data_IF_717118733546
#
_entry.id   IF_717118733546
#
_cell.length_a   1.000
_cell.length_b   1.000
_cell.length_c   1.000
_cell.angle_alpha   90.00
_cell.angle_beta   90.00
_cell.angle_gamma   90.00
#
_symmetry.space_group_name_H-M   'P 1'
#
loop_
_entity.id
_entity.type
_entity.pdbx_description
1 polymer ?
#
# COMPACT_ATOMS: atom_id res chain seq x y z
N UNK A 1 33.79 -39.77 -2.23
CA UNK A 1 34.52 -38.88 -1.94
C UNK A 1 34.61 -38.06 -2.80
N UNK A 2 33.74 -36.77 -2.40
CA UNK A 2 33.53 -35.79 -2.99
C UNK A 2 35.11 -34.56 -3.18
N UNK A 3 35.74 -34.49 -4.49
CA UNK A 3 36.64 -33.35 -4.25
C UNK A 3 35.94 -31.96 -3.48
N UNK A 4 36.85 -31.60 -2.92
CA UNK A 4 35.70 -30.19 -2.03
C UNK A 4 37.12 -29.31 -2.90
N UNK A 5 36.58 -28.98 -4.23
CA UNK A 5 37.94 -27.74 -4.74
C UNK A 5 37.80 -26.37 -3.70
N UNK A 6 38.76 -26.68 -3.36
CA UNK A 6 39.34 -25.22 -2.52
C UNK A 6 39.11 -23.93 -3.36
N UNK A 7 37.41 -23.32 -3.05
CA UNK A 7 37.81 -21.87 -3.54
C UNK A 7 38.22 -21.27 -2.68
N UNK A 8 39.60 -20.62 -2.73
CA UNK A 8 40.42 -19.72 -2.08
C UNK A 8 40.06 -18.20 -2.42
N UNK A 9 39.32 -17.72 -1.64
CA UNK A 9 39.19 -16.22 -1.65
C UNK A 9 40.29 -15.62 -1.78
N UNK A 10 40.44 -15.13 -3.45
CA UNK A 10 41.47 -14.08 -3.54
C UNK A 10 42.14 -13.32 -2.78
N UNK A 11 41.98 -13.43 -1.29
CA UNK A 11 42.67 -12.12 -0.49
C UNK A 11 44.16 -12.90 -0.02
N UNK A 12 44.83 -12.35 -1.23
CA UNK A 12 46.31 -12.06 -0.89
C UNK A 12 46.25 -11.61 -0.10
N UNK A 13 47.20 -12.08 1.49
CA UNK A 13 47.59 -11.12 2.43
C UNK A 13 48.19 -10.25 2.22
N UNK A 14 48.21 -8.92 1.28
CA UNK A 14 48.95 -7.89 1.39
C UNK A 14 49.22 -7.37 2.50
N UNK A 15 50.41 -7.66 3.46
CA UNK A 15 50.90 -7.08 4.92
C UNK A 15 49.67 -7.59 5.71
N UNK A 16 50.32 -8.40 6.75
CA UNK A 16 48.90 -8.51 8.32
C UNK A 16 48.93 -6.80 9.05
N UNK A 17 49.45 -5.61 8.40
CA UNK A 17 48.76 -4.66 9.07
C UNK A 17 47.52 -4.12 8.32
N UNK A 18 47.13 -4.23 6.69
CA UNK A 18 46.18 -4.37 6.25
C UNK A 18 44.41 -5.58 7.20
N UNK A 19 44.98 -6.08 7.27
CA UNK A 19 44.13 -7.30 8.03
C UNK A 19 43.73 -6.69 9.39
N UNK A 20 44.94 -6.28 9.93
CA UNK A 20 44.51 -5.41 11.25
C UNK A 20 44.54 -3.98 11.55
N UNK A 21 44.10 -3.29 10.52
CA UNK A 21 43.00 -1.83 9.95
C UNK A 21 42.12 -2.55 10.16
N UNK A 22 41.17 -1.42 10.96
CA UNK A 22 39.69 -1.62 11.25
C UNK A 22 39.22 -1.77 9.82
N UNK A 23 38.33 -3.08 9.61
CA UNK A 23 37.30 -3.16 8.33
C UNK A 23 36.53 -2.18 8.04
N UNK A 24 36.69 -1.98 7.17
CA UNK A 24 35.72 -0.57 6.65
C UNK A 24 34.19 -1.14 7.40
N UNK A 25 33.83 -0.06 8.00
CA UNK A 25 32.69 -0.18 8.62
C UNK A 25 31.47 -0.75 8.10
N UNK A 26 31.11 -0.70 6.76
CA UNK A 26 30.22 -0.73 5.57
C UNK A 26 30.49 -2.64 5.57
N UNK A 27 31.86 -3.02 5.40
CA UNK A 27 31.80 -4.55 5.27
C UNK A 27 30.96 -5.46 6.69
N UNK A 28 31.83 -4.38 7.83
CA UNK A 28 31.20 -5.05 9.03
C UNK A 28 29.77 -4.78 9.27
N UNK A 29 28.92 -3.89 9.22
CA UNK A 29 27.67 -3.88 9.21
C UNK A 29 27.20 -4.66 7.80
N UNK A 30 27.33 -4.86 6.79
CA UNK A 30 26.91 -6.29 5.68
C UNK A 30 27.23 -7.68 6.22
N UNK A 31 28.13 -7.94 6.57
CA UNK A 31 28.21 -9.59 7.56
C UNK A 31 27.59 -9.55 8.80
N UNK A 32 27.40 -8.83 9.56
CA UNK A 32 26.71 -9.02 10.40
C UNK A 32 25.11 -8.66 10.26
N UNK A 33 24.85 -8.15 9.12
CA UNK A 33 23.47 -8.32 8.93
C UNK A 33 23.16 -9.89 8.19
N UNK A 34 24.51 -10.22 7.33
CA UNK A 34 24.01 -11.97 6.97
C UNK A 34 23.81 -12.96 7.87
N UNK A 35 24.45 -12.39 9.13
CA UNK A 35 25.09 -13.50 10.23
C UNK A 35 23.12 -12.61 10.63
N UNK A 36 22.54 -11.79 10.69
CA UNK A 36 21.36 -12.05 11.62
C UNK A 36 20.68 -12.87 10.49
N UNK A 37 20.62 -12.51 9.20
CA UNK A 37 19.76 -13.56 8.07
C UNK A 37 19.99 -15.27 8.39
N UNK A 38 21.03 -15.30 8.45
CA UNK A 38 20.85 -16.72 8.55
C UNK A 38 20.82 -17.26 10.13
N UNK A 39 21.09 -16.78 10.98
CA UNK A 39 20.18 -16.94 12.35
C UNK A 39 18.54 -17.19 12.38
N UNK A 40 18.29 -16.19 11.38
CA UNK A 40 16.65 -16.10 11.08
C UNK A 40 16.29 -17.44 10.42
N UNK A 41 17.49 -17.99 9.78
CA UNK A 41 16.39 -18.87 9.03
C UNK A 41 16.78 -20.56 9.48
N UNK A 42 18.03 -20.07 10.56
CA UNK A 42 18.38 -21.30 11.33
C UNK A 42 17.04 -21.29 12.80
N UNK A 43 16.27 -20.33 12.80
CA UNK A 43 14.93 -20.35 13.94
C UNK A 43 15.92 -19.72 15.71
N UNK A 44 16.89 -19.38 15.37
CA UNK A 44 17.57 -19.12 16.68
C UNK A 44 17.19 -18.02 17.27
N UNK A 45 16.32 -17.70 17.62
CA UNK A 45 15.58 -15.85 17.28
C UNK A 45 15.52 -14.86 18.39
N UNK A 46 16.20 -16.28 19.77
CA UNK A 46 16.89 -14.65 21.16
C UNK A 46 18.42 -14.52 21.01
N UNK A 47 19.31 -15.21 20.29
CA UNK A 47 20.84 -14.82 19.75
C UNK A 47 20.34 -14.36 18.60
N UNK A 48 19.77 -14.52 17.44
CA UNK A 48 19.65 -12.76 16.78
C UNK A 48 19.38 -11.72 17.20
N UNK A 49 18.50 -11.81 18.38
CA UNK A 49 17.79 -10.73 19.18
C UNK A 49 19.10 -9.85 19.35
N UNK A 50 20.23 -10.17 20.20
CA UNK A 50 21.03 -9.73 20.89
C UNK A 50 22.18 -9.13 19.87
N UNK A 51 22.37 -10.17 18.89
CA UNK A 51 23.47 -9.95 17.52
C UNK A 51 22.77 -8.47 16.91
N UNK A 52 21.61 -8.33 16.80
CA UNK A 52 20.48 -7.35 16.17
C UNK A 52 21.02 -6.12 17.40
N UNK A 53 20.52 -5.88 18.10
CA UNK A 53 20.83 -5.11 19.40
C UNK A 53 22.32 -4.28 19.17
N UNK A 54 23.68 -5.50 19.36
CA UNK A 54 24.58 -4.70 19.22
C UNK A 54 25.25 -4.09 18.13
N UNK A 55 24.44 -4.91 16.73
CA UNK A 55 24.81 -4.20 15.48
C UNK A 55 24.35 -2.83 15.55
N UNK A 56 23.05 -2.36 16.17
CA UNK A 56 22.39 -1.19 16.43
C UNK A 56 22.94 0.18 17.01
N UNK A 57 23.48 -0.65 18.19
CA UNK A 57 24.15 0.11 19.19
C UNK A 57 25.74 0.76 18.11
N UNK A 58 26.02 -0.29 17.43
CA UNK A 58 27.47 0.31 16.50
C UNK A 58 26.96 1.00 15.66
N UNK A 59 26.07 0.81 14.81
CA UNK A 59 25.17 1.91 13.72
C UNK A 59 25.43 3.45 14.37
N UNK A 60 24.90 3.54 15.50
CA UNK A 60 24.89 4.98 16.10
C UNK A 60 26.22 5.05 16.21
N UNK A 61 27.19 4.78 16.14
CA UNK A 61 28.43 5.35 16.68
C UNK A 61 29.24 5.80 15.62
N UNK A 62 28.75 5.50 13.83
CA UNK A 62 29.24 5.73 13.02
C UNK A 62 28.54 6.24 12.18
N UNK A 63 28.48 7.40 11.88
CA UNK A 63 27.73 8.54 11.00
C UNK A 63 28.77 8.90 9.96
N UNK A 64 28.77 7.62 8.59
CA UNK A 64 28.80 8.07 7.24
C UNK A 64 27.67 7.58 6.55
N UNK A 65 26.98 8.81 5.39
CA UNK A 65 26.10 8.65 4.53
C UNK A 65 26.29 7.39 3.83
N UNK A 66 27.52 6.64 3.39
CA UNK A 66 27.47 5.58 2.52
C UNK A 66 26.87 4.49 3.36
N UNK A 67 26.40 4.53 4.13
CA UNK A 67 25.78 3.41 5.70
C UNK A 67 24.58 3.15 5.91
N UNK A 68 23.97 4.74 5.14
CA UNK A 68 22.94 4.52 4.99
C UNK A 68 21.46 3.58 4.35
N UNK A 69 21.87 3.64 3.31
CA UNK A 69 21.44 2.16 2.61
C UNK A 69 21.31 0.92 3.12
N UNK A 70 22.62 0.40 3.90
CA UNK A 70 22.77 -0.99 4.97
C UNK A 70 22.00 -0.74 5.78
N UNK A 71 21.99 0.35 6.37
CA UNK A 71 21.55 1.07 7.60
C UNK A 71 19.52 0.46 7.55
N UNK A 72 18.84 1.22 6.37
CA UNK A 72 17.30 0.77 6.05
C UNK A 72 17.73 -0.45 6.00
N UNK A 73 18.09 -1.39 5.78
CA UNK A 73 17.81 -2.36 5.30
C UNK A 73 18.61 -3.35 6.90
N UNK A 74 18.99 -3.09 7.56
CA UNK A 74 19.18 -3.17 9.29
C UNK A 74 18.33 -3.04 9.86
N UNK A 75 17.75 -1.58 10.01
CA UNK A 75 16.22 -1.66 9.98
C UNK A 75 15.04 -2.31 10.29
N UNK A 76 15.15 -3.10 8.98
CA UNK A 76 14.33 -3.58 8.19
C UNK A 76 14.23 -5.10 9.19
N UNK A 77 15.24 -5.86 8.88
CA UNK A 77 15.64 -7.10 9.62
C UNK A 77 15.64 -7.24 11.49
N UNK A 78 15.86 -6.30 12.07
CA UNK A 78 15.72 -6.05 13.14
C UNK A 78 14.12 -5.62 13.26
N UNK A 79 13.21 -5.16 12.99
CA UNK A 79 12.17 -4.89 12.81
C UNK A 79 11.58 -6.33 12.92
N UNK A 80 11.88 -7.31 12.01
CA UNK A 80 11.37 -8.47 11.33
C UNK A 80 11.79 -9.80 12.98
N UNK A 81 12.79 -9.52 13.69
CA UNK A 81 12.74 -10.49 14.55
C UNK A 81 12.16 -10.22 15.79
N UNK A 82 11.78 -9.07 15.59
CA UNK A 82 11.33 -8.33 17.18
C UNK A 82 9.60 -8.89 16.59
N UNK A 83 9.15 -9.02 15.57
CA UNK A 83 7.88 -9.61 15.13
C UNK A 83 7.83 -10.97 15.31
N UNK A 84 8.80 -11.78 15.49
CA UNK A 84 9.17 -12.97 15.94
C UNK A 84 9.16 -13.30 17.27
N UNK A 85 9.72 -12.72 17.86
CA UNK A 85 9.20 -12.43 19.38
C UNK A 85 8.06 -11.94 19.38
N UNK A 86 7.30 -11.34 19.07
CA UNK A 86 5.79 -10.92 19.36
C UNK A 86 6.17 -9.60 20.27
N UNK A 87 7.14 -8.99 20.40
CA UNK A 87 7.69 -7.57 21.27
C UNK A 87 7.89 -6.60 20.29
N UNK A 88 7.03 -6.44 19.95
CA UNK A 88 6.75 -4.97 19.05
C UNK A 88 6.86 -3.91 19.09
N UNK A 89 5.82 -3.75 20.51
CA UNK A 89 6.41 -2.49 21.50
C UNK A 89 7.05 -1.40 21.97
N UNK A 90 8.24 -2.41 22.13
CA UNK A 90 9.87 -1.81 22.65
C UNK A 90 10.45 -1.02 21.84
N UNK A 91 10.74 -1.67 20.29
CA UNK A 91 10.75 -1.24 19.23
C UNK A 91 10.19 -0.04 18.78
N UNK A 92 9.54 0.14 19.32
CA UNK A 92 8.58 1.47 18.65
C UNK A 92 9.18 2.82 19.14
N UNK A 93 9.44 3.09 20.08
CA UNK A 93 10.24 4.03 20.73
C UNK A 93 11.37 4.22 20.49
N UNK A 94 12.36 3.40 20.20
CA UNK A 94 13.37 3.22 19.27
C UNK A 94 13.62 3.61 17.99
N UNK A 95 12.25 3.10 16.99
CA UNK A 95 12.08 3.90 15.72
C UNK A 95 12.16 5.07 15.52
N UNK A 96 10.98 5.72 16.56
CA UNK A 96 11.02 7.19 16.46
C UNK A 96 11.73 7.90 16.93
N UNK A 97 12.97 7.66 17.94
CA UNK A 97 14.38 8.26 18.04
C UNK A 97 15.47 8.28 16.80
N UNK A 98 15.06 6.99 15.97
CA UNK A 98 16.04 6.83 14.57
C UNK A 98 15.35 7.63 13.86
N UNK A 99 13.99 7.78 13.47
CA UNK A 99 13.04 8.57 12.65
C UNK A 99 13.46 10.17 12.66
N UNK A 100 13.55 10.57 13.70
CA UNK A 100 13.93 11.96 13.80
C UNK A 100 15.60 12.28 13.85
N UNK A 101 16.68 11.38 13.64
CA UNK A 101 17.61 11.77 13.74
C UNK A 101 17.69 11.52 12.09
N UNK A 102 16.84 10.79 11.67
CA UNK A 102 17.34 10.69 9.81
C UNK A 102 16.11 11.82 9.31
N UNK A 103 15.88 12.33 9.95
CA UNK A 103 14.78 13.38 9.15
C UNK A 103 15.86 15.12 9.38
N UNK A 104 16.54 14.83 10.41
CA UNK A 104 17.43 15.87 10.85
C UNK A 104 18.45 15.63 9.80
N UNK A 105 18.99 14.87 9.52
CA UNK A 105 20.42 14.28 8.62
C UNK A 105 19.99 14.20 7.20
N UNK A 106 19.04 14.53 7.06
CA UNK A 106 18.13 14.53 5.30
C UNK A 106 18.30 12.72 4.70
N UNK A 107 18.36 11.42 5.69
CA UNK A 107 18.82 10.57 4.91
C UNK A 107 17.37 10.30 4.52
N UNK A 108 16.49 10.34 3.01
CA UNK A 108 15.68 9.82 2.35
C UNK A 108 15.23 8.12 2.54
N UNK A 109 16.51 7.63 2.20
CA UNK A 109 15.97 5.97 2.11
C UNK A 109 15.69 5.55 3.59
N UNK A 110 16.70 5.82 4.36
CA UNK A 110 16.32 5.20 6.30
C UNK A 110 15.43 6.03 6.82
N UNK A 111 14.39 7.05 6.50
CA UNK A 111 13.64 7.75 7.05
C UNK A 111 12.82 7.05 5.81
N UNK A 112 12.19 6.50 4.85
CA UNK A 112 11.10 5.88 4.07
C UNK A 112 10.95 4.50 4.91
N UNK A 113 12.14 3.49 4.98
CA UNK A 113 11.93 2.59 5.63
C UNK A 113 11.56 2.43 6.60
N UNK A 114 12.12 3.39 7.55
CA UNK A 114 11.71 3.95 9.13
C UNK A 114 9.71 4.27 9.43
N UNK A 115 9.43 5.04 8.25
CA UNK A 115 8.07 4.96 8.90
C UNK A 115 7.01 3.97 7.94
N UNK A 116 7.32 2.89 7.01
CA UNK A 116 7.20 1.92 6.31
C UNK A 116 7.09 1.02 7.50
N UNK A 117 7.91 0.68 8.55
CA UNK A 117 8.19 -0.07 9.57
C UNK A 117 7.06 0.45 10.69
N UNK A 118 7.00 1.85 11.28
CA UNK A 118 6.24 2.21 12.18
C UNK A 118 4.86 2.24 12.08
N UNK A 119 4.43 2.39 10.54
CA UNK A 119 3.03 2.18 10.12
C UNK A 119 2.90 0.59 10.24
N UNK A 120 3.39 0.05 9.71
CA UNK A 120 3.04 -1.59 9.99
C UNK A 120 2.98 -2.09 11.40
N UNK A 121 3.95 -1.58 12.58
CA UNK A 121 3.63 -1.98 13.99
C UNK A 121 2.60 -0.93 14.73
N UNK A 122 2.08 -0.15 13.82
CA UNK A 122 0.54 0.59 14.54
C UNK A 122 -0.16 -0.06 13.74
N UNK A 123 -0.08 -0.95 12.33
CA UNK A 123 -1.60 -1.58 12.08
C UNK A 123 -1.76 -3.21 12.54
N UNK A 124 -0.39 -3.14 13.29
CA UNK A 124 -0.57 -4.68 13.75
C UNK A 124 -1.22 -4.80 15.24
N UNK A 125 -0.99 -3.82 16.40
CA UNK A 125 -1.67 -3.78 17.33
C UNK A 125 -3.10 -2.74 17.22
N UNK A 126 -3.68 -2.29 15.73
CA UNK A 126 -5.06 -1.66 15.14
C UNK A 126 -5.12 -0.70 15.65
N UNK A 127 -3.86 0.32 15.91
CA UNK A 127 -4.00 1.66 16.32
C UNK A 127 -3.90 2.85 15.14
N UNK A 128 -5.07 2.92 14.82
CA UNK A 128 -5.39 3.17 13.13
C UNK A 128 -5.54 5.05 13.91
N UNK A 129 -5.56 5.37 14.66
CA UNK A 129 -6.16 7.11 15.05
C UNK A 129 -4.42 7.59 15.17
N UNK A 130 -3.33 6.61 15.96
CA UNK A 130 -1.98 7.41 15.84
C UNK A 130 -1.36 7.26 14.74
N UNK A 131 -1.47 6.00 13.54
CA UNK A 131 -0.75 6.10 12.22
C UNK A 131 -1.10 6.96 11.83
N UNK A 132 -2.60 7.47 11.42
CA UNK A 132 -2.95 8.95 10.73
C UNK A 132 -2.59 10.14 11.10
N UNK A 133 -2.64 10.48 12.37
CA UNK A 133 -1.91 11.78 13.00
C UNK A 133 -0.48 11.26 12.48
N UNK A 134 0.40 10.65 12.80
CA UNK A 134 1.65 10.45 11.60
C UNK A 134 1.88 10.97 10.56
N UNK A 135 0.98 10.05 9.76
CA UNK A 135 1.04 10.44 8.27
C UNK A 135 0.23 11.62 7.90
N UNK A 136 -0.25 12.35 8.46
CA UNK A 136 -0.74 14.30 8.33
C UNK A 136 0.79 14.83 8.76
N UNK A 137 1.40 14.36 9.61
CA UNK A 137 2.48 15.53 10.06
C UNK A 137 4.16 14.97 9.35
N UNK A 138 3.81 13.77 9.18
CA UNK A 138 5.56 13.41 8.13
C UNK A 138 5.20 13.50 6.82
N UNK A 139 6.56 14.12 6.05
CA UNK A 139 6.44 14.10 4.79
C UNK A 139 7.14 13.13 4.37
N UNK A 140 6.53 11.93 3.30
CA UNK A 140 7.72 11.15 2.97
C UNK A 140 8.39 11.72 1.89
N UNK A 141 9.98 11.33 1.76
CA UNK A 141 11.04 11.90 0.83
C UNK A 141 10.65 11.50 -0.10
N UNK A 142 10.61 12.37 -1.38
CA UNK A 142 10.34 12.01 -2.73
C UNK A 142 11.46 11.09 -3.54
N UNK A 143 12.85 10.93 -2.84
CA UNK A 143 14.03 10.53 -3.42
C UNK A 143 13.95 9.32 -3.39
N UNK A 144 12.94 8.47 -2.10
CA UNK A 144 13.14 7.15 -1.76
C UNK A 144 12.93 6.32 -2.81
N UNK A 145 13.28 4.91 -2.70
CA UNK A 145 12.97 3.90 -3.53
C UNK A 145 11.96 3.41 -4.11
N UNK A 146 11.67 3.34 -5.14
CA UNK A 146 9.76 3.24 -5.71
C UNK A 146 9.32 1.79 -5.29
N UNK A 147 10.04 0.80 -4.52
CA UNK A 147 10.07 -0.16 -3.39
C UNK A 147 9.15 0.19 -2.28
N UNK A 148 9.97 1.03 -1.70
CA UNK A 148 9.42 1.86 -0.42
C UNK A 148 8.08 2.59 -0.50
N UNK A 149 8.21 3.28 -1.62
CA UNK A 149 6.74 4.29 -1.99
C UNK A 149 5.71 3.26 -2.41
N UNK A 150 6.16 2.05 -2.39
CA UNK A 150 4.62 1.46 -2.98
C UNK A 150 4.25 0.59 -1.57
N UNK A 151 5.28 0.21 -1.03
CA UNK A 151 4.76 -0.22 0.39
C UNK A 151 3.80 0.87 1.34
N UNK A 152 4.79 2.36 1.26
CA UNK A 152 4.40 3.20 1.57
C UNK A 152 2.46 3.88 1.30
N UNK A 153 2.10 3.33 -0.20
CA UNK A 153 0.88 3.72 -0.40
C UNK A 153 0.30 2.58 0.24
N UNK A 154 0.94 1.09 0.23
CA UNK A 154 0.07 0.26 0.69
C UNK A 154 -0.81 0.85 2.26
N UNK A 155 0.36 1.28 2.77
CA UNK A 155 0.23 0.82 4.45
C UNK A 155 -1.19 2.41 4.93
N UNK A 156 -0.89 3.88 3.81
CA UNK A 156 -1.34 4.88 3.95
C UNK A 156 -2.67 4.61 3.21
N UNK A 157 -2.49 4.32 1.62
CA UNK A 157 -4.22 4.17 1.19
C UNK A 157 -5.00 2.97 1.26
N UNK A 158 -4.27 1.62 2.05
CA UNK A 158 -4.91 0.38 2.19
C UNK A 158 -5.93 0.45 3.25
N UNK A 159 -5.19 0.36 3.99
CA UNK A 159 -5.60 -0.07 5.61
C UNK A 159 -5.92 1.19 6.36
N UNK A 160 -5.15 2.40 6.23
CA UNK A 160 -5.97 3.55 7.50
C UNK A 160 -6.97 4.29 6.19
N UNK A 161 -6.66 4.32 5.52
CA UNK A 161 -7.54 5.44 4.40
C UNK A 161 -9.02 4.37 4.34
N UNK A 162 -8.85 3.71 4.17
CA UNK A 162 -10.24 2.61 3.81
C UNK A 162 -11.01 2.17 5.12
N UNK A 163 -10.15 1.72 6.49
CA UNK A 163 -10.89 2.36 7.37
C UNK A 163 -11.95 3.36 7.74
N UNK A 164 -11.02 4.55 7.36
CA UNK A 164 -12.00 5.76 7.41
C UNK A 164 -12.81 6.42 6.81
N UNK A 165 -13.30 5.27 6.50
CA UNK A 165 -14.54 4.91 4.77
C UNK A 165 -14.02 6.57 3.49
N UNK A 166 -12.46 6.59 3.62
CA UNK A 166 -12.02 7.80 2.46
C UNK A 166 -11.86 6.81 1.05
N UNK A 167 -12.71 6.00 0.29
CA UNK A 167 -12.57 4.99 -0.52
C UNK A 167 -12.11 5.35 -1.66
N UNK A 168 -12.92 6.70 -2.37
CA UNK A 168 -12.08 7.23 -3.68
C UNK A 168 -10.83 7.69 -3.28
N UNK A 169 -10.09 8.42 -2.19
CA UNK A 169 -8.67 8.20 -2.29
C UNK A 169 -7.94 7.32 -1.89
N UNK A 170 -8.44 6.14 -1.46
CA UNK A 170 -8.23 4.65 -1.32
C UNK A 170 -7.70 4.25 -2.32
N UNK A 171 -8.47 4.09 -3.35
CA UNK A 171 -8.58 3.14 -4.42
C UNK A 171 -7.64 3.82 -5.84
N UNK A 172 -7.53 5.39 -5.74
CA UNK A 172 -6.63 6.19 -6.17
C UNK A 172 -5.22 5.77 -5.91
N UNK A 173 -4.64 6.17 -4.48
CA UNK A 173 -3.67 6.03 -3.97
C UNK A 173 -3.24 4.25 -4.26
N UNK A 174 -4.34 3.31 -4.21
CA UNK A 174 -3.99 1.70 -4.04
C UNK A 174 -3.25 1.34 -6.22
N UNK A 175 -4.25 1.94 -6.85
CA UNK A 175 -4.07 1.92 -7.92
C UNK A 175 -2.48 2.24 -8.59
N UNK A 176 -2.07 3.59 -8.01
CA UNK A 176 -0.86 4.00 -7.95
C UNK A 176 0.14 2.67 -7.66
N UNK A 177 -0.44 2.57 -6.37
CA UNK A 177 0.81 1.74 -5.61
C UNK A 177 1.11 0.13 -6.34
N UNK A 178 0.40 -0.56 -7.29
CA UNK A 178 0.29 -1.37 -8.14
C UNK A 178 0.93 -1.26 -9.08
N UNK A 179 0.89 0.04 -9.76
CA UNK A 179 1.53 0.44 -10.73
C UNK A 179 3.15 0.50 -10.71
N UNK A 180 3.26 0.89 -9.11
CA UNK A 180 4.76 1.51 -8.57
C UNK A 180 5.52 -0.46 -8.19
N UNK A 181 4.66 -1.14 -7.87
CA UNK A 181 5.29 -2.58 -7.83
C UNK A 181 6.10 -2.70 -9.46
N UNK A 182 7.13 -4.08 -9.11
CA UNK A 182 8.14 -4.38 -10.07
C UNK A 182 7.20 -5.22 -10.45
N UNK A 183 7.34 -5.45 -11.92
CA UNK A 183 6.73 -6.00 -13.03
C UNK A 183 6.61 -8.07 -12.91
N UNK A 184 7.40 -8.29 -12.67
CA UNK A 184 7.67 -9.56 -12.27
C UNK A 184 8.11 -10.59 -10.99
N UNK A 185 8.51 -10.06 -9.96
CA UNK A 185 8.95 -10.48 -8.51
C UNK A 185 7.80 -10.48 -7.84
N UNK A 186 6.96 -9.55 -7.41
CA UNK A 186 6.36 -9.10 -6.43
C UNK A 186 4.36 -10.07 -6.27
N UNK A 187 5.02 -11.04 -6.75
CA UNK A 187 3.48 -11.71 -7.04
C UNK A 187 2.59 -11.69 -5.42
N UNK A 188 3.28 -12.12 -4.23
CA UNK A 188 2.46 -12.14 -3.03
C UNK A 188 2.13 -10.75 -2.64
N UNK A 189 2.99 -9.79 -2.69
CA UNK A 189 2.54 -8.20 -2.52
C UNK A 189 1.51 -7.65 -3.34
N UNK A 190 1.68 -7.73 -4.54
CA UNK A 190 0.26 -7.91 -6.21
C UNK A 190 -1.00 -8.29 -5.18
N UNK A 191 -0.60 -9.47 -4.93
CA UNK A 191 -2.25 -10.31 -4.60
C UNK A 191 -2.59 -9.48 -3.59
N UNK A 192 -2.31 -8.99 -2.17
CA UNK A 192 -2.64 -8.23 -1.14
C UNK A 192 -3.28 -7.16 -1.52
N UNK A 193 -2.46 -6.35 -2.49
CA UNK A 193 -3.20 -5.21 -2.76
C UNK A 193 -4.56 -5.31 -3.69
N UNK A 194 -4.44 -6.25 -4.97
CA UNK A 194 -5.21 -6.44 -5.55
C UNK A 194 -6.72 -7.04 -5.06
N UNK A 195 -6.66 -8.16 -3.80
CA UNK A 195 -7.91 -8.25 -3.05
C UNK A 195 -8.54 -7.16 -2.06
N UNK A 196 -7.39 -6.21 -1.63
CA UNK A 196 -8.43 -5.04 -0.68
C UNK A 196 -8.83 -4.00 -2.10
N UNK A 197 -8.30 -3.79 -3.17
CA UNK A 197 -8.94 -2.77 -3.96
C UNK A 197 -9.94 -3.60 -4.57
N UNK A 198 -9.95 -4.73 -4.77
CA UNK A 198 -11.17 -5.20 -5.35
C UNK A 198 -12.25 -5.02 -4.41
N UNK A 199 -12.12 -5.08 -3.07
CA UNK A 199 -12.94 -4.89 -1.50
C UNK A 199 -13.19 -3.52 -1.69
N UNK A 200 -12.53 -2.42 -1.72
CA UNK A 200 -12.66 -1.14 -2.11
C UNK A 200 -13.36 -0.37 -3.05
N UNK A 201 -13.46 -0.85 -4.16
CA UNK A 201 -14.22 -1.12 -5.18
C UNK A 201 -15.67 -1.43 -5.07
N UNK A 202 -15.79 -2.34 -4.94
CA UNK A 202 -17.07 -3.07 -4.64
C UNK A 202 -17.88 -2.04 -3.72
N UNK A 203 -17.05 -1.65 -2.29
CA UNK A 203 -17.62 -0.74 -1.23
C UNK A 203 -17.91 0.89 -2.16
N UNK A 204 -17.73 0.90 -3.45
CA UNK A 204 -17.64 2.17 -4.37
C UNK A 204 -19.11 1.98 -5.21
N UNK A 205 -19.15 0.91 -5.10
CA UNK A 205 -20.08 0.19 -5.95
C UNK A 205 -19.73 0.18 -7.67
N UNK A 206 -18.73 0.47 -8.05
CA UNK A 206 -17.89 0.08 -9.15
C UNK A 206 -17.55 -1.51 -9.50
N UNK A 207 -18.20 -1.83 -10.57
CA UNK A 207 -18.12 -3.51 -10.75
C UNK A 207 -15.97 -3.50 -11.29
N UNK A 208 -15.76 -4.20 -10.72
CA UNK A 208 -13.83 -4.27 -10.93
C UNK A 208 -13.97 -4.94 -12.59
N UNK A 209 -12.93 -4.78 -12.95
CA UNK A 209 -12.97 -5.77 -14.81
C UNK A 209 -12.54 -6.47 -14.37
N UNK A 210 -12.58 -7.62 -15.33
CA UNK A 210 -11.96 -9.16 -14.93
C UNK A 210 -10.75 -9.29 -15.80
N UNK A 211 -10.32 -7.93 -16.26
CA UNK A 211 -8.68 -8.37 -16.87
C UNK A 211 -7.51 -7.79 -16.02
N UNK A 212 -7.90 -7.89 -14.54
CA UNK A 212 -7.03 -7.64 -13.32
C UNK A 212 -6.87 -8.95 -12.59
N UNK A 213 -7.23 -9.68 -13.19
CA UNK A 213 -6.54 -10.92 -12.45
C UNK A 213 -5.80 -11.66 -14.12
N UNK A 214 -4.71 -11.61 -13.78
CA UNK A 214 -3.02 -12.40 -14.47
C UNK A 214 -2.82 -13.46 -13.17
N UNK A 215 -3.25 -14.86 -13.46
CA UNK A 215 -2.23 -15.74 -12.64
C UNK A 215 -2.13 -16.09 -11.39
N UNK A 216 -3.11 -15.73 -10.57
CA UNK A 216 -3.74 -16.06 -8.94
C UNK A 216 -4.67 -16.89 -8.79
N UNK A 217 -4.60 -17.89 -9.41
CA UNK A 217 -5.86 -18.77 -9.28
C UNK A 217 -6.52 -19.64 -8.14
N UNK A 218 -5.07 -19.91 -7.02
CA UNK A 218 -6.23 -20.55 -6.21
C UNK A 218 -6.55 -19.80 -4.73
N UNK A 219 -6.00 -18.68 -4.25
CA UNK A 219 -5.99 -18.17 -3.28
C UNK A 219 -6.94 -16.69 -3.16
N UNK A 220 -7.66 -16.40 -4.09
CA UNK A 220 -9.11 -15.51 -4.83
C UNK A 220 -10.24 -16.46 -4.46
N UNK A 221 -10.32 -17.42 -4.69
CA UNK A 221 -12.07 -18.56 -4.46
C UNK A 221 -12.41 -17.91 -3.24
N UNK A 222 -11.88 -17.66 -1.77
CA UNK A 222 -12.98 -17.08 -0.43
C UNK A 222 -13.38 -15.92 -0.86
N UNK A 223 -13.09 -15.03 -1.63
CA UNK A 223 -13.32 -13.65 -1.83
C UNK A 223 -14.25 -13.13 -3.12
N UNK A 224 -14.09 -14.15 -4.33
CA UNK A 224 -15.10 -13.74 -5.41
C UNK A 224 -16.51 -14.21 -4.89
N UNK A 225 -17.61 -13.69 -4.19
CA UNK A 225 -19.39 -13.99 -4.43
C UNK A 225 -19.28 -14.29 -5.50
N UNK A 226 -19.83 -15.65 -5.66
CA UNK A 226 -20.17 -16.33 -6.96
C UNK A 226 -21.26 -15.17 -7.90
N UNK A 227 -20.46 -15.30 -8.77
CA UNK A 227 -21.43 -14.89 -9.62
C UNK A 227 -22.92 -15.56 -9.92
N UNK A 228 -23.26 -16.00 -9.41
CA UNK A 228 -24.55 -16.51 -9.48
C UNK A 228 -25.06 -16.99 -7.73
N UNK A 229 -26.42 -16.53 -7.38
CA UNK A 229 -26.61 -16.65 -5.60
C UNK A 229 -26.55 -15.85 -5.06
N UNK A 230 -27.47 -14.94 -4.67
CA UNK A 230 -26.83 -14.14 -2.93
C UNK A 230 -28.48 -14.93 -2.50
N UNK A 231 -27.83 -16.53 -1.72
CA UNK A 231 -28.16 -16.87 -0.84
C UNK A 231 -27.17 -17.48 0.00
N UNK A 232 -28.07 -17.59 1.85
CA UNK A 232 -26.58 -18.49 2.54
C UNK A 232 -25.66 -18.01 3.02
N UNK A 233 -25.29 -17.73 4.15
CA UNK A 233 -24.09 -17.39 4.93
C UNK A 233 -24.14 -18.63 6.04
N UNK A 234 -22.86 -19.09 6.19
CA UNK A 234 -22.11 -19.35 7.28
C UNK A 234 -20.76 -19.79 7.51
N UNK A 235 -20.53 -19.27 8.86
CA UNK A 235 -18.96 -19.46 8.93
C UNK A 235 -17.53 -18.66 8.64
N UNK A 236 -17.04 -18.21 10.26
CA UNK A 236 -16.29 -16.89 10.42
C UNK A 236 -14.79 -17.26 10.35
N UNK A 237 -13.15 -16.43 10.83
CA UNK A 237 -13.51 -15.33 11.49
C UNK A 237 -12.40 -14.33 10.96
N UNK A 238 -12.18 -13.17 10.94
CA UNK A 238 -11.42 -12.35 11.04
C UNK A 238 -11.46 -10.82 9.75
N UNK A 239 -12.58 -10.34 10.17
CA UNK A 239 -12.63 -9.20 9.34
C UNK A 239 -13.55 -8.56 10.07
N UNK A 240 -13.94 -6.67 10.05
CA UNK A 240 -14.84 -6.18 10.32
C UNK A 240 -15.78 -6.12 9.42
N UNK A 241 -17.09 -6.80 9.86
CA UNK A 241 -18.37 -6.36 8.97
C UNK A 241 -18.08 -5.89 7.91
N UNK A 242 -18.31 -6.48 6.90
CA UNK A 242 -18.37 -5.92 5.33
C UNK A 242 -20.28 -5.17 5.93
N UNK A 243 -20.11 -3.76 5.60
CA UNK A 243 -21.33 -3.41 5.14
C UNK A 243 -22.19 -3.33 4.50
N UNK A 244 -23.55 -4.42 4.93
CA UNK A 244 -24.72 -4.97 4.35
C UNK A 244 -25.22 -3.51 3.41
N UNK A 245 -25.28 -2.45 3.58
CA UNK A 245 -25.83 -1.30 2.78
C UNK A 245 -25.45 -1.45 1.47
N UNK A 246 -24.43 -1.47 0.92
CA UNK A 246 -23.69 -1.71 -0.46
C UNK A 246 -24.54 -2.88 -1.94
N UNK A 247 -25.24 -3.85 -1.35
CA UNK A 247 -25.19 -4.40 -2.25
C UNK A 247 -26.89 -4.68 -2.53
N UNK A 248 -27.17 -3.83 -1.73
CA UNK A 248 -28.80 -2.96 -2.09
C UNK A 248 -28.80 -1.47 -3.44
N UNK A 249 -27.46 -0.85 -3.52
CA UNK A 249 -27.66 -0.36 -4.38
C UNK A 249 -26.97 -0.28 -5.53
N UNK A 250 -25.85 -1.44 -5.60
CA UNK A 250 -25.61 -1.52 -7.24
C UNK A 250 -26.25 -2.54 -7.99
N UNK A 251 -27.50 -3.38 -7.39
CA UNK A 251 -28.08 -3.86 -8.14
C UNK A 251 -29.25 -2.62 -8.99
N UNK A 252 -29.17 -1.17 -9.34
CA UNK A 252 -30.18 -0.77 -9.62
C UNK A 252 -29.73 0.08 -11.18
N UNK A 253 -28.36 -0.02 -11.53
CA UNK A 253 -27.86 0.75 -12.27
C UNK A 253 -28.21 0.00 -14.00
N UNK A 254 -28.46 -1.33 -14.05
CA UNK A 254 -28.23 -2.16 -15.09
C UNK A 254 -29.12 -2.18 -16.15
N UNK A 255 -30.30 -2.09 -15.16
CA UNK A 255 -32.30 -2.37 -16.01
C UNK A 255 -32.25 -0.94 -16.93
N UNK A 256 -32.57 -1.04 -18.18
CA UNK A 256 -33.45 0.08 -18.54
C UNK A 256 -34.77 0.28 -17.73
N UNK A 257 -35.13 1.45 -17.09
CA UNK A 257 -36.23 1.13 -16.33
C UNK A 257 -37.44 1.99 -16.97
N UNK A 258 -38.69 1.05 -17.00
CA UNK A 258 -39.66 1.77 -17.36
C UNK A 258 -40.48 3.05 -16.33
N UNK A 259 -40.86 3.92 -16.83
CA UNK A 259 -40.46 5.48 -16.50
C UNK A 259 -41.66 5.30 -15.25
N UNK A 260 -42.00 4.03 -14.51
CA UNK A 260 -42.69 4.23 -13.16
C UNK A 260 -42.28 2.53 -12.94
N UNK A 261 -41.37 2.23 -11.97
CA UNK A 261 -41.70 1.28 -10.98
C UNK A 261 -42.60 1.04 -9.89
N UNK A 262 -43.73 -0.08 -9.70
CA UNK A 262 -44.50 -0.07 -8.71
C UNK A 262 -43.72 -0.32 -7.50
N UNK A 263 -43.44 0.05 -6.44
CA UNK A 263 -42.59 -0.60 -4.93
C UNK A 263 -43.94 -1.43 -4.68
N UNK A 264 -43.30 -2.78 -4.20
CA UNK A 264 -43.59 -3.67 -3.83
C UNK A 264 -44.21 -3.27 -2.18
N UNK A 265 -45.43 -3.68 -2.28
CA UNK A 265 -45.67 -3.60 -0.76
C UNK A 265 -44.39 -4.01 0.76
N UNK A 266 -44.19 -3.51 1.60
CA UNK A 266 -43.04 -3.84 2.69
C UNK A 266 -43.05 -4.91 3.21
N UNK A 267 -43.64 -6.18 2.53
CA UNK A 267 -43.60 -7.36 2.68
C UNK A 267 -42.40 -8.11 1.67
N UNK A 268 -41.55 -8.94 2.23
CA UNK A 268 -40.57 -9.99 1.09
C UNK A 268 -39.27 -8.59 0.71
N UNK A 269 -38.34 -8.11 1.02
CA UNK A 269 -36.95 -8.48 1.08
C UNK A 269 -36.55 -10.11 2.14
N UNK A 270 -36.39 -11.05 2.03
CA UNK A 270 -35.86 -12.02 3.01
C UNK A 270 -34.37 -11.34 3.38
N UNK A 271 -34.40 -10.78 4.74
CA UNK A 271 -32.86 -10.89 5.45
C UNK A 271 -33.14 -11.53 6.77
N UNK A 272 -32.07 -11.75 7.12
CA UNK A 272 -32.10 -12.94 8.07
C UNK A 272 -32.24 -12.68 10.06
N UNK A 273 -32.48 -11.44 9.96
CA UNK A 273 -33.69 -11.14 11.12
C UNK A 273 -34.94 -10.40 11.12
N UNK A 274 -35.93 -10.76 11.81
CA UNK A 274 -37.25 -10.28 11.05
C UNK A 274 -37.53 -8.78 11.76
N UNK A 275 -36.67 -7.82 11.74
CA UNK A 275 -36.54 -6.42 11.86
C UNK A 275 -36.98 -5.43 10.36
N UNK A 276 -38.11 -4.71 10.09
CA UNK A 276 -38.41 -4.45 9.09
C UNK A 276 -37.80 -3.26 8.57
N UNK A 277 -36.71 -3.21 7.57
CA UNK A 277 -35.93 -2.65 6.99
C UNK A 277 -36.53 -1.52 5.99
N UNK A 278 -36.81 0.00 6.32
CA UNK A 278 -37.60 0.63 5.50
C UNK A 278 -37.00 0.39 4.06
N UNK A 279 -37.66 0.72 3.24
CA UNK A 279 -37.09 0.34 1.46
C UNK A 279 -36.29 1.78 0.80
N UNK A 280 -35.08 1.10 0.67
CA UNK A 280 -34.01 1.83 0.94
C UNK A 280 -33.71 3.04 -0.84
N UNK A 281 -34.90 3.01 -1.69
CA UNK A 281 -35.13 3.31 -1.96
C UNK A 281 -35.12 5.26 -2.07
N UNK A 282 -35.77 5.87 -0.68
CA UNK A 282 -35.50 7.15 -0.35
C UNK A 282 -33.96 7.22 0.11
N UNK A 283 -33.59 6.90 0.64
CA UNK A 283 -31.93 6.85 1.01
C UNK A 283 -30.95 7.04 0.08
N UNK A 284 -31.38 6.27 -1.17
CA UNK A 284 -30.80 5.87 -2.51
C UNK A 284 -30.67 7.45 -3.70
N UNK A 285 -32.07 8.37 -3.05
CA UNK A 285 -32.23 9.47 -3.49
C UNK A 285 -31.46 10.56 -2.67
N UNK A 286 -31.75 10.80 -1.40
CA UNK A 286 -30.80 11.35 -0.39
C UNK A 286 -29.57 10.81 -0.91
N UNK A 287 -28.89 9.99 -1.12
CA UNK A 287 -27.50 9.92 -1.57
C UNK A 287 -26.73 10.65 -2.63
N UNK A 288 -28.21 10.74 -3.45
CA UNK A 288 -28.06 11.35 -4.59
C UNK A 288 -27.13 10.19 -5.68
N UNK A 289 -27.40 9.01 -5.73
CA UNK A 289 -27.38 8.06 -6.44
C UNK A 289 -28.13 7.56 -7.45
N UNK A 290 -29.48 8.19 -7.43
CA UNK A 290 -30.95 7.92 -7.96
C UNK A 290 -31.77 9.61 -8.23
N UNK A 291 -31.74 10.06 -9.30
CA UNK A 291 -32.17 11.19 -9.77
C UNK A 291 -34.03 10.41 -9.63
N UNK A 292 -34.17 10.60 -8.77
CA UNK A 292 -35.97 10.04 -8.81
C UNK A 292 -36.98 10.80 -7.89
N UNK A 293 -38.10 10.87 -8.23
CA UNK A 293 -39.06 11.40 -7.25
C UNK A 293 -40.16 10.29 -6.65
N UNK A 294 -40.24 10.63 -5.53
CA UNK A 294 -41.01 9.43 -4.69
C UNK A 294 -42.28 10.18 -4.85
N UNK A 295 -43.88 9.12 -5.28
CA UNK A 295 -45.44 9.66 -4.96
C UNK A 295 -45.33 8.76 -3.57
N UNK A 296 -45.44 9.15 -2.73
CA UNK A 296 -46.36 8.78 -1.44
C UNK A 296 -47.50 8.60 -1.34
N UNK A 297 -48.35 8.70 -2.09
CA UNK A 297 -50.18 8.39 -2.28
C UNK A 297 -50.39 6.84 -2.90
N UNK A 298 -48.88 7.05 -4.14
CA UNK A 298 -49.58 6.19 -4.94
C UNK A 298 -48.63 4.82 -5.20
N UNK A 299 -47.53 4.80 -3.70
CA UNK A 299 -46.38 3.91 -3.82
C UNK A 299 -45.60 3.63 -5.05
N UNK A 300 -45.58 4.72 -5.84
CA UNK A 300 -44.68 4.32 -6.96
C UNK A 300 -42.85 5.19 -7.24
N UNK A 301 -41.85 4.83 -7.69
CA UNK A 301 -41.03 6.06 -7.37
C UNK A 301 -40.72 6.31 -8.94
N UNK A 302 -40.73 7.44 -9.52
CA UNK A 302 -40.77 7.55 -10.64
C UNK A 302 -39.40 8.01 -11.03
N UNK A 303 -38.51 7.87 -12.02
CA UNK A 303 -37.25 7.99 -12.34
C UNK A 303 -37.39 9.69 -13.17
N UNK A 304 -36.44 10.13 -13.05
CA UNK A 304 -36.26 11.57 -13.64
C UNK A 304 -35.90 10.99 -15.25
N UNK A 305 -36.53 11.65 -16.14
CA UNK A 305 -36.19 11.20 -17.87
C UNK A 305 -35.02 11.45 -18.15
N UNK A 306 -34.02 10.35 -18.46
CA UNK A 306 -32.84 10.82 -19.12
C UNK A 306 -32.23 12.16 -19.87
N UNK A 307 -31.80 13.05 -19.22
CA UNK A 307 -31.06 14.18 -19.89
C UNK A 307 -30.16 14.31 -20.86
N UNK A 308 -30.04 14.59 -21.93
CA UNK A 308 -28.64 14.41 -22.28
C UNK A 308 -27.59 14.21 -22.03
N UNK A 309 -27.23 13.70 -21.72
CA UNK A 309 -25.37 14.16 -21.15
C UNK A 309 -24.28 14.93 -21.47
N UNK A 310 -24.91 15.32 -23.19
CA UNK A 310 -23.92 16.09 -23.93
C UNK A 310 -24.71 17.69 -23.82
N UNK A 311 -25.96 18.09 -23.18
CA UNK A 311 -26.09 18.96 -22.88
C UNK A 311 -25.67 19.42 -21.49
N UNK A 312 -25.45 18.71 -21.13
CA UNK A 312 -24.89 19.21 -19.09
C UNK A 312 -23.13 19.65 -19.44
N UNK A 313 -22.52 20.14 -18.42
CA UNK A 313 -20.98 19.89 -17.84
C UNK A 313 -20.07 18.93 -17.61
N UNK A 314 -20.72 17.71 -17.11
CA UNK A 314 -20.42 16.62 -17.18
C UNK A 314 -19.69 15.89 -18.32
N UNK A 315 -19.43 16.02 -19.69
CA UNK A 315 -18.44 15.77 -20.84
C UNK A 315 -17.28 17.18 -20.86
N UNK A 316 -17.32 18.32 -20.12
CA UNK A 316 -16.60 19.21 -20.15
C UNK A 316 -15.45 18.74 -18.83
N UNK A 317 -16.25 18.39 -18.00
CA UNK A 317 -15.28 17.93 -16.69
C UNK A 317 -14.64 16.95 -17.08
N UNK A 318 -14.81 15.66 -17.71
CA UNK A 318 -14.28 14.65 -17.75
C UNK A 318 -13.59 15.16 -18.77
N UNK A 319 -13.38 15.46 -19.81
CA UNK A 319 -12.16 15.96 -20.80
C UNK A 319 -11.40 16.63 -19.81
N UNK A 320 -11.43 18.26 -18.82
CA UNK A 320 -10.78 19.06 -18.14
C UNK A 320 -9.67 18.05 -17.52
N UNK A 321 -10.05 16.72 -16.61
CA UNK A 321 -9.30 16.06 -16.06
C UNK A 321 -8.22 14.77 -16.57
N UNK A 322 -8.79 14.59 -17.92
CA UNK A 322 -8.37 13.95 -18.85
C UNK A 322 -6.78 14.97 -19.58
N UNK A 323 -7.66 16.00 -20.04
CA UNK A 323 -6.26 17.21 -20.23
C UNK A 323 -5.52 17.32 -19.37
N UNK A 324 -5.95 17.59 -17.87
CA UNK A 324 -4.71 18.04 -17.13
C UNK A 324 -3.65 16.51 -16.73
N UNK A 325 -4.80 15.33 -16.50
CA UNK A 325 -3.25 14.46 -16.63
C UNK A 325 -2.52 14.32 -18.02
N UNK A 326 -3.21 14.49 -19.10
CA UNK A 326 -1.94 14.09 -19.98
C UNK A 326 -1.19 15.47 -20.02
N UNK A 327 -1.32 16.48 -19.85
CA UNK A 327 -0.25 17.82 -19.53
C UNK A 327 0.29 17.35 -18.26
N UNK A 328 0.38 17.06 -17.60
CA UNK A 328 0.97 16.37 -15.89
C UNK A 328 2.14 15.33 -16.81
N UNK A 329 1.66 14.33 -17.20
CA UNK A 329 2.86 13.52 -18.16
C UNK A 329 3.58 14.50 -18.90
N UNK A 330 3.19 14.99 -19.53
CA UNK A 330 4.08 15.21 -20.77
C UNK A 330 5.01 16.53 -19.90
N UNK A 331 4.46 16.97 -18.83
CA UNK A 331 5.16 18.30 -18.11
C UNK A 331 6.39 17.43 -17.60
N UNK A 332 5.75 16.35 -16.91
CA UNK A 332 7.23 15.38 -16.25
C UNK A 332 7.88 14.70 -16.76
N UNK A 333 7.49 13.92 -18.07
CA UNK A 333 8.11 13.52 -18.88
C UNK A 333 9.56 14.53 -19.54
N UNK A 334 9.17 15.55 -19.96
CA UNK A 334 10.09 16.71 -20.41
C UNK A 334 11.07 17.00 -19.27
N UNK A 335 10.47 16.87 -17.99
CA UNK A 335 11.42 17.10 -16.63
C UNK A 335 12.40 15.75 -16.64
N UNK A 336 12.05 14.85 -16.88
CA UNK A 336 12.78 13.67 -16.58
C UNK A 336 13.59 13.05 -17.97
N UNK A 337 13.13 13.79 -19.52
CA UNK A 337 14.42 13.59 -20.35
C UNK A 337 15.50 14.87 -20.35
N UNK A 338 15.06 15.69 -19.44
CA UNK A 338 16.11 16.64 -19.05
C UNK A 338 16.83 16.15 -18.00
N UNK A 339 17.47 14.85 -17.90
CA UNK A 339 18.53 14.75 -16.95
C UNK A 339 19.42 16.12 -16.79
N UNK A 340 19.92 16.27 -15.10
CA UNK A 340 20.85 17.51 -14.60
C UNK A 340 21.84 17.80 -15.77
N UNK A 341 21.59 18.63 -16.98
CA UNK A 341 22.30 19.24 -17.77
C UNK A 341 23.47 19.51 -17.32
N UNK A 342 23.86 19.49 -15.77
CA UNK A 342 25.17 19.85 -15.03
C UNK A 342 26.01 18.42 -14.65
N UNK A 343 25.62 17.33 -14.99
CA UNK A 343 26.54 15.88 -14.45
C UNK A 343 27.28 15.52 -15.55
N UNK A 344 26.68 15.96 -16.76
CA UNK A 344 27.35 15.24 -18.34
C UNK A 344 28.00 16.41 -18.24
N UNK A 345 27.76 17.61 -18.42
CA UNK A 345 28.58 19.21 -18.78
C UNK A 345 30.00 18.84 -17.75
N UNK A 346 29.50 18.57 -16.44
CA UNK A 346 30.68 18.54 -15.26
C UNK A 346 32.38 17.72 -15.21
N UNK A 347 31.58 16.83 -16.31
CA UNK A 347 32.69 15.37 -16.49
C UNK A 347 33.31 15.99 -17.92
N UNK A 348 32.53 16.52 -18.71
CA UNK A 348 32.99 17.49 -20.51
C UNK A 348 33.89 18.74 -20.00
N UNK A 349 33.40 19.45 -19.22
CA UNK A 349 34.66 20.62 -18.74
C UNK A 349 35.94 20.54 -17.98
N UNK A 350 35.26 19.24 -16.93
CA UNK A 350 36.55 18.39 -16.66
C UNK A 350 37.53 17.84 -17.55
N UNK A 351 37.07 16.66 -18.72
CA UNK A 351 38.17 16.42 -19.51
C UNK A 351 38.66 17.63 -20.21
N UNK A 352 38.28 18.74 -20.44
CA UNK A 352 38.85 20.09 -21.87
C UNK A 352 39.63 20.59 -20.65
N UNK A 353 39.52 20.69 -19.20
CA UNK A 353 40.90 20.99 -18.13
C UNK A 353 42.16 20.07 -17.87
N UNK A 354 41.88 19.13 -18.52
CA UNK A 354 43.28 17.88 -18.92
C UNK A 354 43.79 17.91 -19.87
#
# INVERSE_FOLDING_TARGET
>A
QSMDTEAELQFRPRTGKAASAPLLPEVETYLQLLLVIYLMNSKRYPEAQKVSDDLMQKISSQNRRALDLVVAKCYYYHSRIYEFLNKLDVVRSFLHARLRTATLRHDADGQATLLNLLLRNYLHYNLYDQAEKLVSKSVFPEQANNNEWARYLYYTAGRIKAIQLEYSEARRTMTNALRKAPQHTAVGFKQTVHKLLIVVELLLGEIPDRLQCPDDQPLLLPHLPGRHRPEAAAGQPGGRRVHRRQGISTGVPGCPQPPALPCPPVHHIPSPGGHAVPCPCPQAIRDGVIEASINHEKGYVQSKEMIDIYSTREPQLAFHQRISFCLDIHNMSVKAMRFPPKSYNKDLESAEVR
#
